data_IF_002266332817
#
_entry.id   IF_002266332817
#
_cell.length_a   1.000
_cell.length_b   1.000
_cell.length_c   1.000
_cell.angle_alpha   90.00
_cell.angle_beta   90.00
_cell.angle_gamma   90.00
#
_symmetry.space_group_name_H-M   'P 1'
#
loop_
_entity.id
_entity.type
_entity.pdbx_description
1 polymer ?
#
# COMPACT_ATOMS: atom_id res chain seq x y z
N UNK A 1 10.48 -5.99 -13.54
CA UNK A 1 10.29 -4.81 -13.27
C UNK A 1 8.83 -4.94 -13.54
N UNK A 2 7.80 -4.09 -12.76
CA UNK A 2 6.68 -3.97 -12.25
C UNK A 2 6.20 -2.98 -13.34
N UNK A 3 5.24 -3.18 -14.07
CA UNK A 3 4.15 -2.03 -15.31
C UNK A 3 3.01 -1.90 -14.48
N UNK A 4 2.78 -0.58 -14.55
CA UNK A 4 1.63 0.05 -13.80
C UNK A 4 0.78 0.86 -15.29
N UNK A 5 -0.44 0.72 -15.29
CA UNK A 5 -1.17 2.19 -16.30
C UNK A 5 -1.71 2.71 -15.42
N UNK A 6 -1.13 4.17 -15.81
CA UNK A 6 -1.94 5.12 -15.32
C UNK A 6 -3.04 6.41 -16.77
N UNK A 7 -3.17 7.03 -16.04
CA UNK A 7 -4.50 8.28 -17.00
C UNK A 7 -3.17 9.22 -16.57
N UNK A 8 -2.51 9.62 -18.22
CA UNK A 8 -1.80 10.93 -18.40
C UNK A 8 -2.44 12.54 -17.61
N UNK A 9 -3.72 12.42 -17.88
CA UNK A 9 -4.31 13.93 -16.74
C UNK A 9 -4.82 13.94 -15.88
N UNK A 10 -4.71 12.60 -14.71
CA UNK A 10 -4.66 12.38 -13.65
C UNK A 10 -3.58 12.66 -13.12
N UNK A 11 -1.66 12.25 -13.90
CA UNK A 11 -0.57 12.83 -13.09
C UNK A 11 -0.43 13.89 -13.81
N UNK A 12 -1.16 14.50 -15.00
CA UNK A 12 -0.78 16.15 -15.11
C UNK A 12 -1.37 16.56 -14.02
N UNK A 13 -2.36 16.75 -13.55
CA UNK A 13 -3.33 17.23 -12.35
C UNK A 13 -2.67 17.19 -10.95
N UNK A 14 -1.72 15.79 -10.56
CA UNK A 14 -1.27 15.43 -9.44
C UNK A 14 -0.08 16.46 -9.29
N UNK A 15 0.72 16.41 -10.44
CA UNK A 15 1.89 16.96 -10.84
C UNK A 15 1.56 18.77 -10.76
N UNK A 16 0.54 19.45 -11.15
CA UNK A 16 0.35 20.55 -11.34
C UNK A 16 0.84 21.53 -12.57
N UNK A 17 1.40 20.17 -13.70
CA UNK A 17 2.00 21.37 -14.95
C UNK A 17 1.98 20.08 -15.51
N UNK A 18 1.72 20.28 -17.40
CA UNK A 18 1.92 19.25 -18.34
C UNK A 18 3.30 19.08 -18.94
N UNK A 19 3.79 18.47 -19.15
CA UNK A 19 4.47 17.91 -19.58
C UNK A 19 4.64 16.91 -21.45
N UNK A 20 5.48 17.65 -21.81
CA UNK A 20 5.52 16.94 -23.51
C UNK A 20 5.96 15.71 -22.68
N UNK A 21 5.48 14.84 -24.12
CA UNK A 21 5.95 13.04 -24.77
C UNK A 21 7.35 12.65 -24.38
N UNK A 22 7.90 14.16 -25.02
CA UNK A 22 9.82 13.52 -25.52
C UNK A 22 10.00 13.66 -23.87
N UNK A 23 9.90 14.60 -23.56
CA UNK A 23 10.37 14.87 -21.71
C UNK A 23 9.87 13.83 -20.65
N UNK A 24 8.55 12.99 -21.01
CA UNK A 24 8.31 12.04 -20.25
C UNK A 24 8.96 10.78 -20.57
N UNK A 25 9.34 10.91 -21.70
CA UNK A 25 10.17 9.39 -22.20
C UNK A 25 11.56 9.53 -22.10
N UNK A 26 12.60 10.42 -22.25
CA UNK A 26 13.99 11.04 -22.16
C UNK A 26 14.44 11.00 -20.70
N UNK A 27 14.14 11.63 -20.03
CA UNK A 27 14.27 12.15 -18.17
C UNK A 27 13.71 11.03 -17.65
N UNK A 28 12.88 10.21 -18.02
CA UNK A 28 12.37 9.54 -16.79
C UNK A 28 13.31 8.52 -16.29
N UNK A 29 14.07 7.77 -17.41
CA UNK A 29 15.46 7.10 -16.48
C UNK A 29 16.00 7.38 -15.60
N UNK A 30 16.02 8.61 -15.21
CA UNK A 30 16.83 8.85 -14.13
C UNK A 30 16.42 8.82 -12.63
N UNK A 31 14.77 8.81 -12.50
CA UNK A 31 14.01 8.36 -11.61
C UNK A 31 13.41 7.15 -11.24
N UNK A 32 14.44 6.09 -12.21
CA UNK A 32 13.84 4.71 -12.03
C UNK A 32 12.67 4.42 -12.71
N UNK A 33 11.62 5.10 -13.28
CA UNK A 33 10.62 4.79 -14.61
C UNK A 33 11.13 5.00 -15.71
N UNK A 34 10.34 4.24 -16.89
CA UNK A 34 10.48 4.17 -18.20
C UNK A 34 8.69 4.32 -18.67
N UNK A 35 8.64 5.32 -19.53
CA UNK A 35 7.15 5.42 -20.53
C UNK A 35 7.34 4.92 -21.66
N UNK A 36 6.87 3.62 -21.58
CA UNK A 36 6.55 2.48 -23.03
C UNK A 36 5.64 3.32 -24.09
N UNK A 37 4.44 3.53 -23.61
CA UNK A 37 3.36 3.45 -24.75
C UNK A 37 2.39 4.25 -23.96
N UNK A 38 2.20 5.51 -24.49
CA UNK A 38 1.26 7.20 -24.35
C UNK A 38 0.46 6.86 -25.64
N UNK A 39 -0.96 6.41 -25.61
CA UNK A 39 -1.80 5.96 -26.13
C UNK A 39 -3.36 6.90 -25.52
N UNK A 40 -2.93 8.29 -26.08
CA UNK A 40 -4.07 9.11 -25.96
C UNK A 40 -3.93 9.60 -24.36
N UNK A 41 -4.82 9.19 -23.37
CA UNK A 41 -4.72 9.36 -21.78
C UNK A 41 -3.95 8.45 -21.26
N UNK A 42 -4.29 6.78 -21.79
CA UNK A 42 -3.51 5.61 -20.90
C UNK A 42 -1.89 5.77 -21.24
N UNK A 43 -1.22 5.39 -20.42
CA UNK A 43 0.09 5.47 -20.04
C UNK A 43 0.46 4.19 -19.22
N UNK A 44 1.78 3.64 -20.35
CA UNK A 44 2.28 2.34 -19.71
C UNK A 44 3.73 2.94 -19.36
N UNK A 45 3.72 2.60 -18.02
CA UNK A 45 5.05 2.71 -17.01
C UNK A 45 5.42 2.00 -16.19
N UNK A 46 6.85 1.66 -16.84
CA UNK A 46 7.75 0.58 -16.00
C UNK A 46 8.41 0.84 -14.98
N UNK A 47 8.38 0.35 -13.67
CA UNK A 47 9.25 1.20 -12.68
C UNK A 47 10.61 0.24 -12.05
N UNK A 48 11.20 0.72 -11.85
CA UNK A 48 12.47 -0.33 -11.08
C UNK A 48 12.05 -0.62 -9.69
N UNK A 49 12.72 -1.85 -9.82
CA UNK A 49 12.09 -2.52 -8.27
C UNK A 49 12.85 -2.23 -6.94
N UNK A 50 13.70 -0.76 -6.52
CA UNK A 50 14.13 -0.28 -5.80
C UNK A 50 13.29 0.78 -5.50
N UNK A 51 12.49 1.29 -6.26
CA UNK A 51 11.53 2.52 -6.11
C UNK A 51 10.11 1.89 -6.22
N UNK A 52 9.63 1.17 -5.07
CA UNK A 52 8.26 1.06 -4.78
C UNK A 52 7.33 2.24 -4.67
N UNK A 53 7.74 3.48 -4.12
CA UNK A 53 6.75 4.11 -3.96
C UNK A 53 6.52 4.83 -4.97
N UNK A 54 6.89 4.53 -6.51
CA UNK A 54 6.43 5.30 -7.62
C UNK A 54 5.43 3.48 -8.54
N UNK A 55 4.85 2.65 -7.44
CA UNK A 55 4.02 2.17 -8.67
C UNK A 55 2.59 2.14 -8.80
N UNK A 56 2.62 3.83 -8.19
CA UNK A 56 1.49 4.23 -8.65
C UNK A 56 1.41 5.87 -9.16
N UNK A 57 0.32 5.84 -9.79
CA UNK A 57 0.80 7.69 -10.56
C UNK A 57 0.73 8.94 -9.37
N UNK A 58 0.22 8.95 -8.21
CA UNK A 58 0.58 9.44 -7.01
C UNK A 58 2.03 9.39 -6.43
N UNK A 59 2.71 7.99 -6.95
CA UNK A 59 4.27 7.96 -6.62
C UNK A 59 5.22 8.46 -7.63
N UNK A 60 4.69 8.90 -9.14
CA UNK A 60 5.20 9.02 -10.42
C UNK A 60 5.30 10.73 -10.17
N UNK A 61 3.83 11.08 -10.43
CA UNK A 61 3.84 12.58 -10.26
C UNK A 61 4.66 13.43 -9.04
N UNK A 62 4.94 12.62 -7.55
CA UNK A 62 5.56 13.09 -6.54
C UNK A 62 6.85 13.08 -7.10
N UNK A 63 7.48 12.24 -7.54
CA UNK A 63 8.89 12.45 -8.45
C UNK A 63 9.00 13.38 -9.35
N UNK A 64 8.39 13.53 -10.03
CA UNK A 64 8.28 14.51 -11.07
C UNK A 64 8.03 15.72 -10.44
N UNK A 65 7.27 15.96 -9.28
CA UNK A 65 7.24 17.66 -9.06
C UNK A 65 9.08 17.58 -8.42
N UNK A 66 9.87 16.84 -8.19
CA UNK A 66 10.86 17.36 -7.48
C UNK A 66 12.18 17.38 -8.35
N UNK A 67 11.89 16.49 -9.18
CA UNK A 67 12.93 16.25 -10.08
C UNK A 67 13.07 17.35 -11.38
N UNK A 68 11.94 17.65 -11.88
CA UNK A 68 11.26 19.06 -12.84
C UNK A 68 11.29 20.30 -12.20
N UNK A 69 11.76 20.00 -10.66
CA UNK A 69 11.63 21.57 -9.52
C UNK A 69 10.92 22.31 -9.90
N UNK A 70 9.06 21.63 -10.46
CA UNK A 70 7.74 21.90 -9.95
C UNK A 70 7.34 22.34 -8.76
N UNK A 71 7.68 21.34 -7.64
CA UNK A 71 7.89 21.52 -6.22
C UNK A 71 9.18 20.72 -5.39
N UNK A 72 10.58 21.49 -5.70
CA UNK A 72 11.54 21.16 -4.90
C UNK A 72 11.50 21.11 -3.61
N UNK A 73 12.00 19.67 -3.21
CA UNK A 73 12.09 19.87 -1.94
C UNK A 73 11.47 18.60 -1.34
N UNK A 74 11.18 18.11 0.08
CA UNK A 74 10.81 17.42 0.64
C UNK A 74 9.29 17.33 0.50
N UNK A 75 8.30 16.68 0.12
CA UNK A 75 6.98 16.56 0.27
C UNK A 75 6.54 16.69 2.22
N UNK A 76 5.68 17.29 2.96
CA UNK A 76 5.71 16.87 4.20
C UNK A 76 4.06 16.98 3.92
N UNK A 77 3.75 15.39 4.85
CA UNK A 77 2.73 14.83 5.12
C UNK A 77 2.44 15.33 6.61
N UNK A 78 0.83 16.06 6.70
CA UNK A 78 0.61 15.79 8.27
C UNK A 78 0.34 14.89 8.80
N UNK A 79 0.33 14.29 10.01
CA UNK A 79 -0.28 13.10 10.61
C UNK A 79 -1.33 13.95 11.57
N UNK A 80 -1.99 13.62 12.01
CA UNK A 80 -3.28 13.77 12.86
C UNK A 80 -3.08 12.42 13.93
N UNK A 81 -3.37 12.84 15.21
CA UNK A 81 -3.74 12.21 16.19
C UNK A 81 -4.90 11.35 16.14
N UNK A 82 -5.06 9.87 15.56
CA UNK A 82 -6.43 9.49 16.21
C UNK A 82 -6.24 8.31 16.68
N UNK A 83 -7.66 8.08 17.39
CA UNK A 83 -8.18 7.41 18.61
C UNK A 83 -8.58 5.71 18.20
N UNK A 84 -8.02 5.42 17.16
CA UNK A 84 -8.31 4.24 16.67
C UNK A 84 -7.20 3.28 17.25
N UNK A 85 -7.57 1.80 18.10
CA UNK A 85 -6.71 0.92 18.55
C UNK A 85 -6.89 -0.31 17.75
N UNK A 86 -5.71 -0.92 17.67
CA UNK A 86 -5.28 -2.68 17.26
C UNK A 86 -4.86 -2.78 18.44
N UNK A 87 -5.94 -3.87 18.93
CA UNK A 87 -4.83 -4.82 19.88
C UNK A 87 -4.77 -6.19 18.81
N UNK A 88 -2.83 -6.36 18.95
CA UNK A 88 -2.23 -7.59 18.63
C UNK A 88 -2.20 -8.63 20.11
N UNK A 89 -2.87 -9.70 19.59
CA UNK A 89 -2.44 -11.19 20.65
C UNK A 89 -1.51 -12.05 20.21
N UNK A 90 -0.70 -12.52 21.23
CA UNK A 90 0.27 -13.12 20.85
C UNK A 90 -0.25 -14.38 19.88
N UNK A 91 -1.47 -15.05 19.63
CA UNK A 91 -1.77 -15.77 18.73
C UNK A 91 -0.83 -16.09 17.25
N UNK A 92 -0.69 -14.51 16.83
CA UNK A 92 -0.11 -14.63 15.65
C UNK A 92 1.15 -14.57 15.44
N UNK A 93 1.96 -14.71 16.75
CA UNK A 93 3.76 -14.62 16.44
C UNK A 93 4.30 -15.68 15.52
N UNK A 94 3.55 -16.77 15.65
CA UNK A 94 4.09 -18.10 15.07
C UNK A 94 3.48 -18.04 13.88
N UNK A 95 2.88 -17.24 13.02
CA UNK A 95 1.63 -17.01 11.91
C UNK A 95 2.12 -15.82 11.28
N UNK A 96 1.68 -14.97 11.43
CA UNK A 96 2.02 -13.60 10.88
C UNK A 96 2.33 -12.32 12.12
N UNK A 97 3.57 -12.23 12.69
CA UNK A 97 3.63 -11.52 13.73
C UNK A 97 3.05 -10.14 13.64
N UNK A 98 3.28 -9.52 12.51
CA UNK A 98 3.07 -7.91 12.15
C UNK A 98 1.95 -7.18 11.70
N UNK A 99 1.28 -5.94 11.97
CA UNK A 99 0.31 -5.53 11.79
C UNK A 99 1.10 -3.89 12.03
N UNK A 100 0.54 -3.23 10.75
CA UNK A 100 0.42 -1.52 10.86
C UNK A 100 -0.51 -1.66 10.66
N UNK A 101 -0.98 0.01 11.00
CA UNK A 101 -2.57 0.49 10.97
C UNK A 101 -2.36 1.93 10.43
N UNK A 102 -3.36 2.71 9.60
CA UNK A 102 -3.80 4.17 9.54
C UNK A 102 -5.29 4.45 9.32
N UNK A 103 -5.62 5.10 9.50
CA UNK A 103 -7.10 5.70 8.86
C UNK A 103 -6.84 7.24 7.94
N UNK A 104 -7.30 6.94 6.83
CA UNK A 104 -7.27 8.17 6.27
C UNK A 104 -9.17 8.99 5.93
N UNK A 105 -9.11 10.07 6.42
CA UNK A 105 -10.45 10.79 6.47
C UNK A 105 -10.37 11.57 5.07
N UNK A 106 -11.82 11.56 4.90
CA UNK A 106 -12.40 12.60 4.11
C UNK A 106 -11.54 12.75 2.49
N UNK A 107 -11.90 10.89 2.28
CA UNK A 107 -11.37 10.84 0.97
C UNK A 107 -12.59 11.26 -0.21
N UNK A 108 -12.66 11.99 -1.50
CA UNK A 108 -13.47 11.54 -2.73
C UNK A 108 -13.30 10.32 -3.42
N UNK A 109 -13.49 9.45 -3.49
CA UNK A 109 -13.31 8.45 -4.08
C UNK A 109 -14.19 8.39 -5.57
N UNK A 110 -13.09 8.03 -6.69
CA UNK A 110 -14.42 8.04 -7.92
C UNK A 110 -13.22 6.29 -8.60
N UNK A 111 -14.44 5.78 -8.98
CA UNK A 111 -13.84 4.20 -9.88
C UNK A 111 -12.62 4.38 -10.04
N UNK A 112 -11.96 5.51 -10.67
CA UNK A 112 -10.51 5.58 -11.26
C UNK A 112 -9.44 5.39 -10.47
N UNK A 113 -9.58 6.31 -9.03
CA UNK A 113 -9.12 6.19 -8.14
C UNK A 113 -8.76 4.82 -7.52
N UNK A 114 -10.30 4.23 -7.00
CA UNK A 114 -10.20 3.17 -6.69
C UNK A 114 -9.26 2.05 -7.11
N UNK A 115 -9.62 2.17 -8.37
CA UNK A 115 -8.95 0.83 -9.49
C UNK A 115 -7.34 1.35 -8.81
N UNK A 116 -6.79 2.49 -9.27
CA UNK A 116 -5.22 2.80 -8.98
C UNK A 116 -4.44 2.53 -7.52
N UNK A 117 -5.72 2.66 -7.11
CA UNK A 117 -5.37 1.84 -5.23
C UNK A 117 -4.94 0.40 -4.94
N UNK A 118 -6.16 -0.36 -5.93
CA UNK A 118 -6.21 -1.79 -6.27
C UNK A 118 -4.61 -1.71 -7.28
N UNK A 119 -4.62 -1.25 -7.96
CA UNK A 119 -3.08 -1.80 -8.78
C UNK A 119 -2.13 -1.36 -7.53
N UNK A 120 -1.48 -0.25 -6.96
CA UNK A 120 -0.93 -0.24 -6.21
C UNK A 120 -1.04 -1.54 -4.91
N UNK A 121 -1.95 -1.56 -4.43
CA UNK A 121 -2.23 -3.22 -3.48
C UNK A 121 -1.98 -4.27 -4.37
N UNK A 122 -2.33 -4.33 -5.61
CA UNK A 122 -1.62 -5.63 -6.21
C UNK A 122 -0.25 -5.83 -6.30
N UNK A 123 0.39 -4.51 -7.02
CA UNK A 123 1.83 -4.37 -7.76
C UNK A 123 2.37 -4.23 -5.99
N UNK A 124 2.57 -3.74 -5.09
CA UNK A 124 3.10 -4.01 -4.25
C UNK A 124 3.47 -5.43 -3.39
N UNK A 125 2.07 -6.23 -3.31
CA UNK A 125 1.97 -7.46 -2.90
C UNK A 125 2.52 -8.56 -3.83
N UNK A 126 2.41 -8.02 -5.49
CA UNK A 126 3.62 -9.08 -5.85
C UNK A 126 4.86 -8.88 -5.86
N UNK A 127 5.11 -7.01 -5.79
CA UNK A 127 6.87 -7.06 -5.48
C UNK A 127 7.06 -7.29 -4.14
N UNK A 128 7.14 -6.62 -3.25
CA UNK A 128 7.81 -6.09 -2.09
C UNK A 128 7.28 -7.20 -1.00
N UNK A 129 5.52 -7.18 -1.54
CA UNK A 129 5.36 -8.87 -0.77
C UNK A 129 5.56 -10.08 -1.15
N UNK A 130 5.89 -10.38 -2.40
CA UNK A 130 6.61 -11.74 -2.75
C UNK A 130 5.32 -12.44 -2.59
N UNK A 131 4.52 -12.14 -3.96
CA UNK A 131 3.27 -12.75 -3.46
C UNK A 131 2.38 -12.81 -2.30
N UNK A 132 2.14 -11.89 -1.73
CA UNK A 132 1.49 -11.16 -0.57
C UNK A 132 2.50 -12.43 0.90
N UNK A 133 3.69 -12.86 0.77
CA UNK A 133 3.65 -14.01 1.65
C UNK A 133 4.42 -13.32 2.58
N UNK A 134 5.26 -11.98 2.34
CA UNK A 134 6.06 -10.90 2.87
C UNK A 134 5.38 -10.18 3.70
N UNK A 135 4.08 -9.15 3.06
CA UNK A 135 3.55 -8.70 3.25
C UNK A 135 1.87 -8.82 2.78
N UNK A 136 0.53 -7.84 3.27
CA UNK A 136 -0.55 -8.16 2.80
C UNK A 136 -1.10 -6.62 3.05
N UNK A 137 -2.07 -6.47 2.40
CA UNK A 137 -2.66 -4.91 2.34
C UNK A 137 -4.18 -5.10 2.46
N UNK A 138 -4.93 -4.46 3.36
CA UNK A 138 -6.21 -4.34 3.20
C UNK A 138 -6.74 -3.26 3.40
N UNK A 139 -7.51 -2.97 2.45
CA UNK A 139 -8.37 -1.28 2.31
C UNK A 139 -10.05 -1.79 2.49
N UNK A 140 -9.83 -0.99 3.73
CA UNK A 140 -11.56 -0.97 4.65
C UNK A 140 -11.74 -0.01 4.58
N UNK A 141 -13.73 0.37 4.29
CA UNK A 141 -14.92 0.90 4.50
C UNK A 141 -14.76 0.98 5.83
N UNK A 142 -14.78 2.08 6.76
CA UNK A 142 -14.38 2.43 8.27
C UNK A 142 -16.20 2.44 8.70
N UNK A 143 -16.91 2.81 7.58
CA UNK A 143 -18.57 2.92 7.92
C UNK A 143 -19.48 2.60 8.98
N UNK A 144 -19.20 1.08 8.83
CA UNK A 144 -19.80 0.01 9.43
C UNK A 144 -19.16 -0.45 10.84
N UNK A 145 -17.64 -0.09 11.01
CA UNK A 145 -16.69 -0.37 11.11
C UNK A 145 -16.74 -0.26 13.05
N UNK A 146 -16.67 -0.37 13.73
CA UNK A 146 -16.36 -0.33 15.61
C UNK A 146 -15.13 -0.74 16.09
N UNK A 147 -14.55 0.40 16.41
CA UNK A 147 -13.06 0.26 17.16
C UNK A 147 -13.56 -0.04 18.72
N UNK A 148 -12.26 -0.69 19.10
CA UNK A 148 -11.07 -1.12 18.84
C UNK A 148 -11.08 -2.28 18.01
N UNK A 149 -10.30 -2.63 17.24
CA UNK A 149 -9.99 -3.67 16.43
C UNK A 149 -8.88 -5.16 17.01
N UNK A 150 -8.88 -5.58 16.81
CA UNK A 150 -8.02 -6.97 17.15
C UNK A 150 -7.50 -7.93 16.16
N UNK A 151 -6.25 -8.31 16.07
CA UNK A 151 -5.74 -9.14 15.18
C UNK A 151 -5.42 -10.09 16.11
N UNK A 152 -5.49 -11.52 15.42
CA UNK A 152 -5.45 -12.58 16.46
C UNK A 152 -5.18 -13.77 15.24
N UNK A 153 -5.19 -14.89 16.01
CA UNK A 153 -5.06 -16.59 14.97
C UNK A 153 -6.15 -16.88 15.47
N UNK A 154 -7.33 -17.64 14.93
CA UNK A 154 -8.34 -18.15 15.09
C UNK A 154 -8.60 -19.89 14.21
N UNK A 155 -9.14 -20.60 14.72
CA UNK A 155 -9.08 -21.72 13.85
C UNK A 155 -9.99 -21.77 12.61
N UNK A 156 -9.99 -22.72 11.76
CA UNK A 156 -10.62 -22.50 10.37
C UNK A 156 -12.49 -22.37 10.58
N UNK A 157 -12.41 -23.05 11.44
CA UNK A 157 -14.57 -23.12 11.75
C UNK A 157 -15.10 -22.63 12.76
N UNK A 158 -13.85 -21.19 13.23
CA UNK A 158 -14.26 -20.51 14.08
C UNK A 158 -15.16 -19.14 14.19
N UNK A 159 -14.63 -18.93 13.23
CA UNK A 159 -15.45 -17.49 12.73
C UNK A 159 -15.33 -17.57 10.96
N UNK A 160 -16.64 -17.20 10.77
CA UNK A 160 -17.25 -17.37 9.84
C UNK A 160 -17.99 -15.59 9.06
N UNK A 161 -17.71 -14.86 7.71
CA UNK A 161 -17.91 -14.29 6.91
C UNK A 161 -18.07 -14.30 5.56
N UNK A 162 -18.67 -13.11 5.17
CA UNK A 162 -18.93 -13.21 3.54
C UNK A 162 -17.58 -12.51 2.63
N UNK A 163 -16.81 -13.32 2.20
CA UNK A 163 -15.43 -12.67 1.54
C UNK A 163 -16.37 -12.08 0.32
N UNK A 164 -15.35 -10.65 0.06
CA UNK A 164 -15.49 -9.82 -1.43
C UNK A 164 -15.24 -10.51 -2.51
N UNK A 165 -16.99 -10.19 -3.14
CA UNK A 165 -17.30 -10.62 -4.61
C UNK A 165 -18.16 -12.17 -4.44
N UNK A 166 -18.17 -12.53 -3.20
CA UNK A 166 -19.16 -13.15 -2.60
C UNK A 166 -21.04 -13.33 -2.41
N UNK A 167 -21.38 -14.34 -2.92
CA UNK A 167 -22.96 -14.00 -1.69
C UNK A 167 -22.91 -14.90 -0.73
N UNK A 168 -22.54 -16.03 -0.49
CA UNK A 168 -22.27 -16.67 0.83
C UNK A 168 -21.40 -16.46 1.96
N UNK A 169 -22.09 -16.40 3.09
CA UNK A 169 -20.78 -16.17 4.11
C UNK A 169 -20.55 -17.78 4.51
N UNK A 170 -18.97 -17.97 4.62
CA UNK A 170 -18.28 -19.12 4.82
C UNK A 170 -16.92 -19.08 5.81
N UNK A 171 -16.73 -20.45 6.25
CA UNK A 171 -15.52 -20.34 7.45
C UNK A 171 -14.28 -19.71 6.59
N UNK A 172 -13.50 -19.75 7.55
CA UNK A 172 -11.98 -19.80 6.99
C UNK A 172 -11.22 -21.00 6.23
N UNK A 173 -11.86 -21.99 6.74
CA UNK A 173 -11.69 -23.29 5.90
C UNK A 173 -12.14 -23.38 4.47
N UNK A 174 -13.27 -23.13 4.91
CA UNK A 174 -14.26 -23.08 3.08
C UNK A 174 -13.61 -21.75 2.20
N UNK A 175 -13.61 -20.80 2.35
CA UNK A 175 -12.77 -19.76 2.12
C UNK A 175 -11.18 -20.17 1.20
N UNK A 176 -10.35 -21.00 1.71
CA UNK A 176 -9.26 -21.48 1.61
C UNK A 176 -9.61 -22.92 0.29
N UNK A 177 -10.42 -23.61 0.73
CA UNK A 177 -10.76 -24.90 -0.07
C UNK A 177 -11.38 -24.20 -1.56
N UNK A 178 -12.72 -23.39 -1.62
CA UNK A 178 -13.45 -23.22 -2.64
C UNK A 178 -13.38 -21.39 -2.98
N UNK A 179 -13.01 -20.80 -2.37
CA UNK A 179 -12.57 -19.08 -3.07
C UNK A 179 -11.26 -19.20 -3.68
N UNK A 180 -11.27 -18.13 -4.78
CA UNK A 180 -10.68 -18.08 -5.79
C UNK A 180 -9.63 -17.73 -4.64
N UNK A 181 -9.40 -16.81 -4.19
CA UNK A 181 -8.02 -16.02 -3.40
C UNK A 181 -7.40 -16.85 -2.47
N UNK A 182 -8.80 -17.89 -1.86
CA UNK A 182 -8.19 -19.18 -0.76
C UNK A 182 -7.18 -20.02 -2.06
N UNK A 183 -7.93 -20.26 -2.66
CA UNK A 183 -6.98 -21.12 -4.09
C UNK A 183 -6.04 -20.71 -4.64
N UNK A 184 -5.48 -19.38 -4.43
CA UNK A 184 -4.33 -18.52 -5.20
C UNK A 184 -3.55 -18.26 -3.81
N UNK A 185 -3.59 -18.44 -2.86
CA UNK A 185 -3.03 -17.63 -1.81
C UNK A 185 -3.09 -19.01 -0.35
N UNK A 186 -3.27 -19.84 -0.33
CA UNK A 186 -3.59 -20.35 0.70
C UNK A 186 -2.39 -21.29 1.31
N UNK A 187 -1.41 -21.33 0.20
CA UNK A 187 -0.10 -21.80 0.63
C UNK A 187 0.28 -20.88 1.46
N UNK A 188 0.21 -19.61 1.33
CA UNK A 188 1.26 -19.38 2.53
C UNK A 188 0.94 -19.29 3.91
N UNK A 189 -0.34 -20.09 4.03
CA UNK A 189 -1.16 -20.51 5.37
C UNK A 189 -0.75 -22.22 5.39
N UNK A 190 -0.61 -22.81 4.63
CA UNK A 190 -0.54 -24.66 4.42
C UNK A 190 0.05 -25.10 5.91
N UNK A 191 0.90 -25.00 5.81
CA UNK A 191 1.53 -25.64 7.84
C UNK A 191 1.15 -24.81 8.76
N UNK A 192 0.14 -23.92 9.40
CA UNK A 192 -0.28 -23.22 10.07
C UNK A 192 -1.95 -24.16 10.53
N UNK A 193 -2.22 -23.89 11.61
CA UNK A 193 -3.17 -24.38 12.02
C UNK A 193 -4.22 -23.78 12.87
N UNK A 194 -3.92 -22.34 13.11
CA UNK A 194 -4.75 -21.19 13.25
C UNK A 194 -4.12 -19.65 12.26
N UNK A 195 -4.99 -19.43 11.77
CA UNK A 195 -5.43 -18.49 10.60
C UNK A 195 -6.16 -17.15 11.22
N UNK A 196 -4.96 -16.06 10.65
CA UNK A 196 -4.59 -14.61 11.49
C UNK A 196 -6.25 -14.20 10.78
N UNK A 197 -6.76 -13.30 11.64
CA UNK A 197 -8.09 -12.64 11.52
C UNK A 197 -7.86 -10.93 11.85
N UNK A 198 -8.15 -10.05 11.57
CA UNK A 198 -8.72 -9.09 11.85
C UNK A 198 -9.82 -8.54 12.47
N UNK A 199 -10.74 -8.31 13.43
CA UNK A 199 -11.44 -8.31 13.99
C UNK A 199 -12.01 -6.99 14.39
N UNK A 200 -13.66 -6.44 14.57
CA UNK A 200 -13.73 -5.20 15.20
C UNK A 200 -14.34 -5.59 16.46
N UNK A 201 -14.38 -4.57 17.25
CA UNK A 201 -15.25 -4.51 18.90
C UNK A 201 -16.15 -5.34 19.08
N UNK A 202 -17.16 -5.38 17.87
CA UNK A 202 -18.66 -6.85 17.99
C UNK A 202 -18.01 -8.21 17.51
N UNK A 203 -16.88 -8.00 16.96
CA UNK A 203 -16.10 -9.22 16.74
C UNK A 203 -16.64 -9.95 15.35
N UNK A 204 -17.10 -9.04 14.57
CA UNK A 204 -17.09 -8.83 13.14
C UNK A 204 -15.78 -8.73 12.57
N UNK A 205 -15.15 -9.55 11.35
CA UNK A 205 -14.48 -10.28 10.87
C UNK A 205 -13.99 -9.30 9.78
N UNK A 206 -12.77 -8.07 9.79
CA UNK A 206 -12.55 -7.32 8.60
C UNK A 206 -12.10 -8.11 7.45
N UNK A 207 -10.96 -8.85 7.45
CA UNK A 207 -10.55 -9.63 6.86
C UNK A 207 -9.74 -10.65 7.38
N UNK A 208 -9.25 -11.43 6.17
CA UNK A 208 -8.46 -13.01 6.78
C UNK A 208 -6.71 -12.51 5.67
N UNK A 209 -6.20 -11.91 6.81
CA UNK A 209 -4.86 -11.73 5.71
C UNK A 209 -3.97 -12.79 6.02
N UNK A 210 -2.94 -13.75 4.89
CA UNK A 210 -3.44 -12.14 3.41
C UNK A 210 -4.23 -12.57 2.69
N UNK A 211 -5.31 -13.38 2.45
CA UNK A 211 -6.18 -14.33 1.95
C UNK A 211 -6.84 -13.21 0.99
N UNK A 212 -8.37 -12.52 1.70
CA UNK A 212 -9.02 -12.01 1.41
C UNK A 212 -10.07 -10.82 2.32
N UNK A 213 -10.35 -10.39 2.19
CA UNK A 213 -11.06 -8.99 2.83
C UNK A 213 -12.72 -9.46 2.94
N UNK A 214 -13.35 -8.92 4.28
CA UNK A 214 -15.24 -9.10 4.20
C UNK A 214 -15.60 -7.79 2.90
N UNK A 215 -16.68 -8.29 2.67
CA UNK A 215 -17.84 -7.94 1.77
C UNK A 215 -18.06 -6.61 2.65
N UNK A 216 -18.34 -6.90 3.67
CA UNK A 216 -18.87 -5.73 5.00
C UNK A 216 -17.67 -4.28 4.36
N UNK A 217 -16.62 -4.45 4.21
CA UNK A 217 -15.68 -3.28 4.38
C UNK A 217 -15.23 -3.04 2.87
N UNK A 218 -16.06 -3.39 2.00
CA UNK A 218 -15.35 -3.20 0.81
C UNK A 218 -15.82 -1.69 0.39
N UNK A 219 -14.24 -1.52 -0.65
CA UNK A 219 -14.47 0.32 -0.71
C UNK A 219 -14.69 0.26 -2.05
N UNK A 220 -15.46 1.09 -2.08
CA UNK A 220 -16.64 2.30 -3.07
C UNK A 220 -16.35 3.10 -3.36
N UNK A 221 -17.55 3.73 -4.24
CA UNK A 221 -16.94 5.62 -4.46
C UNK A 221 -17.71 6.04 -3.55
N UNK A 222 -18.44 5.55 -2.93
CA UNK A 222 -19.13 6.07 -1.28
C UNK A 222 -18.34 6.39 -0.40
N UNK A 223 -17.36 5.42 -0.43
CA UNK A 223 -16.38 5.45 1.05
C UNK A 223 -15.53 6.47 0.99
N UNK A 224 -15.51 7.28 2.29
CA UNK A 224 -14.77 8.43 2.63
C UNK A 224 -13.53 8.45 3.74
N UNK A 225 -13.93 7.06 4.82
CA UNK A 225 -13.33 6.78 5.50
C UNK A 225 -12.95 5.79 5.39
N UNK A 226 -11.06 5.72 5.18
CA UNK A 226 -10.58 4.15 5.24
C UNK A 226 -9.68 3.58 6.01
N UNK A 227 -9.92 2.53 6.90
CA UNK A 227 -8.56 1.74 7.57
C UNK A 227 -7.72 0.86 6.65
N UNK A 228 -6.81 1.28 6.84
CA UNK A 228 -5.48 1.08 5.64
C UNK A 228 -5.01 -0.11 6.74
N UNK A 229 -4.64 -1.45 6.88
CA UNK A 229 -3.99 -2.50 7.39
C UNK A 229 -3.03 -3.26 6.50
N UNK A 230 -1.74 -3.13 7.12
CA UNK A 230 -0.34 -4.01 6.42
C UNK A 230 -0.05 -5.16 7.44
N UNK A 231 -0.61 -6.38 7.14
CA UNK A 231 -0.49 -7.61 7.92
C UNK A 231 1.34 -8.01 7.11
N UNK A 232 2.55 -8.58 8.15
CA UNK A 232 3.43 -9.13 7.08
C UNK A 232 4.37 -10.03 8.44
N UNK A 233 5.27 -10.42 7.65
CA UNK A 233 6.44 -11.21 8.60
C UNK A 233 7.78 -11.06 8.54
N UNK A 234 7.81 -9.45 8.07
CA UNK A 234 8.96 -8.12 8.09
C UNK A 234 8.38 -7.11 8.51
N UNK A 235 8.76 -6.25 9.66
CA UNK A 235 8.26 -5.24 10.14
C UNK A 235 8.77 -4.27 9.09
N UNK A 236 10.16 -4.20 8.68
CA UNK A 236 10.33 -2.74 7.99
C UNK A 236 9.47 -2.94 6.49
N UNK A 237 9.30 -4.05 5.97
CA UNK A 237 8.52 -3.93 4.74
C UNK A 237 6.73 -3.86 5.04
N UNK A 238 6.43 -4.01 6.24
CA UNK A 238 5.18 -3.37 6.43
C UNK A 238 5.06 -2.15 7.00
N UNK A 239 5.89 -1.55 7.62
CA UNK A 239 6.32 -0.10 7.54
C UNK A 239 6.05 0.65 6.44
N UNK A 240 7.53 0.04 5.57
CA UNK A 240 7.48 0.96 4.41
C UNK A 240 6.17 0.83 3.01
N UNK A 241 5.68 -0.14 3.51
CA UNK A 241 4.44 -0.42 2.75
C UNK A 241 2.92 0.67 3.38
N UNK A 242 3.07 -0.01 4.25
CA UNK A 242 1.94 1.18 4.86
C UNK A 242 2.01 2.70 4.70
N UNK A 243 3.54 3.31 4.76
CA UNK A 243 3.56 4.47 4.37
C UNK A 243 3.81 4.99 2.51
N UNK A 244 3.77 4.06 1.86
CA UNK A 244 3.64 4.28 0.45
C UNK A 244 2.33 4.52 0.50
N UNK A 245 1.58 3.62 1.00
CA UNK A 245 -0.47 3.68 0.45
C UNK A 245 -0.42 4.79 1.16
N UNK A 246 -0.59 4.86 2.37
CA UNK A 246 -0.90 6.32 2.86
C UNK A 246 -0.64 7.59 2.49
N UNK A 247 0.57 7.66 1.45
CA UNK A 247 1.51 8.62 1.45
C UNK A 247 0.43 9.22 0.29
N UNK A 248 0.25 7.85 -0.81
CA UNK A 248 -0.57 8.12 -2.19
C UNK A 248 -1.84 8.40 -1.66
N UNK A 249 -2.73 8.19 -1.00
CA UNK A 249 -3.63 8.46 -0.37
C UNK A 249 -3.90 10.32 0.22
N UNK A 250 -2.67 10.21 1.00
CA UNK A 250 -3.01 12.06 1.11
C UNK A 250 -2.41 12.73 -0.03
N UNK A 251 -2.25 12.12 -0.94
CA UNK A 251 -1.76 13.32 -2.20
C UNK A 251 -2.86 13.40 -3.18
N UNK A 252 -4.10 12.47 -2.25
CA UNK A 252 -5.71 12.42 -2.75
C UNK A 252 -6.52 13.55 -2.02
N UNK A 253 -5.51 14.15 -1.11
CA UNK A 253 -6.47 14.88 -0.50
C UNK A 253 -6.98 14.34 0.52
N UNK A 254 -7.08 13.13 1.15
CA UNK A 254 -7.19 12.51 2.46
C UNK A 254 -6.18 12.82 3.43
N UNK A 255 -6.84 12.99 4.80
CA UNK A 255 -6.00 13.12 5.66
C UNK A 255 -5.58 11.85 7.00
N UNK A 256 -4.50 12.33 6.79
CA UNK A 256 -3.93 10.95 7.18
C UNK A 256 -4.32 10.93 9.17
N UNK A 257 -5.04 9.48 9.70
CA UNK A 257 -4.62 9.55 10.95
C UNK A 257 -4.24 8.59 11.47
N UNK A 258 -3.25 8.59 12.78
CA UNK A 258 -2.62 7.42 13.60
C UNK A 258 -3.35 6.66 14.05
N UNK A 259 -2.90 4.93 14.34
CA UNK A 259 -3.38 4.43 14.99
C UNK A 259 -2.70 3.92 15.46
N UNK A 260 -3.27 3.45 17.18
CA UNK A 260 -2.60 2.78 17.87
C UNK A 260 -2.29 1.57 17.66
N UNK A 261 -1.13 0.29 17.38
CA UNK A 261 -1.09 -0.68 17.16
C UNK A 261 0.17 -1.49 18.47
N UNK A 262 -0.87 -2.40 19.18
CA UNK A 262 -0.27 -2.74 20.27
C UNK A 262 0.80 -1.23 21.21
N UNK A 263 0.03 -0.57 21.47
CA UNK A 263 0.98 0.72 22.34
C UNK A 263 1.85 1.38 21.04
N UNK A 264 1.80 1.31 19.88
CA UNK A 264 2.73 2.07 18.94
C UNK A 264 1.81 2.73 17.96
N UNK A 265 2.24 4.16 17.90
CA UNK A 265 1.48 4.58 17.03
C UNK A 265 2.00 4.59 15.94
N UNK A 266 0.85 4.43 14.88
CA UNK A 266 1.49 4.53 13.43
C UNK A 266 0.78 4.98 12.57
N UNK A 267 1.07 5.30 11.23
CA UNK A 267 1.99 5.17 10.82
C UNK A 267 3.42 6.32 11.18
N UNK A 268 4.29 6.14 11.07
CA UNK A 268 5.94 6.64 11.15
C UNK A 268 6.04 7.57 9.71
N UNK A 269 5.81 8.71 9.43
CA UNK A 269 5.74 9.69 8.76
C UNK A 269 6.84 10.40 8.85
N UNK A 270 7.78 10.58 9.68
CA UNK A 270 9.39 11.00 10.01
C UNK A 270 10.10 10.64 8.93
N UNK A 271 11.34 11.98 8.63
CA UNK A 271 11.88 11.98 7.96
C UNK A 271 13.13 10.89 8.36
N UNK A 272 13.81 10.08 7.75
CA UNK A 272 14.91 9.58 7.83
C UNK A 272 15.56 10.72 7.48
N UNK A 273 17.48 10.76 8.09
CA UNK A 273 18.78 11.61 8.16
C UNK A 273 19.53 10.83 7.74
N UNK A 274 20.46 11.33 7.01
CA UNK A 274 21.67 10.82 6.98
C UNK A 274 22.96 12.18 6.79
N UNK A 275 23.85 11.97 7.18
CA UNK A 275 24.92 13.07 6.72
C UNK A 275 25.91 12.49 6.04
N UNK A 276 25.75 13.52 5.27
CA UNK A 276 27.04 13.44 4.04
C UNK A 276 28.09 13.38 3.85
N UNK A 277 29.92 13.28 3.28
CA UNK A 277 30.23 14.11 3.05
C UNK A 277 30.84 14.71 1.84
N UNK A 278 30.45 15.71 1.40
CA UNK A 278 30.39 16.38 -0.32
C UNK A 278 31.61 16.05 -0.73
N UNK A 279 33.18 16.19 0.02
CA UNK A 279 34.22 15.54 -0.69
C UNK A 279 34.50 14.21 -1.07
N UNK A 280 33.62 13.35 -0.48
CA UNK A 280 33.52 11.76 -1.55
C UNK A 280 32.51 11.56 -2.72
N UNK A 281 31.60 12.38 -2.72
CA UNK A 281 30.90 12.73 -3.63
C UNK A 281 31.95 13.44 -5.44
N UNK A 282 31.96 14.53 -4.79
CA UNK A 282 32.98 15.41 -5.87
C UNK A 282 34.35 14.38 -6.23
N UNK A 283 34.73 13.34 -5.72
CA UNK A 283 35.81 12.85 -5.57
C UNK A 283 35.88 11.51 -6.78
N UNK A 284 34.07 11.23 -7.25
CA UNK A 284 33.92 10.08 -8.08
C UNK A 284 33.81 10.41 -9.30
N UNK A 285 33.68 12.14 -9.91
CA UNK A 285 33.39 12.32 -11.22
C UNK A 285 35.06 12.20 -11.94
N UNK A 286 35.93 12.02 -10.83
CA UNK A 286 37.71 11.34 -11.86
C UNK A 286 37.79 9.79 -12.10
N UNK A 287 36.80 9.01 -11.53
CA UNK A 287 36.76 7.73 -11.99
C UNK A 287 35.47 7.48 -13.04
N UNK A 288 34.93 8.17 -13.30
CA UNK A 288 33.69 7.79 -14.70
C UNK A 288 34.48 7.81 -16.05
N UNK A 289 35.68 8.81 -16.00
CA UNK A 289 36.18 9.51 -17.28
C UNK A 289 37.10 7.67 -17.66
N UNK A 290 37.62 7.30 -16.44
CA UNK A 290 38.27 5.87 -16.61
C UNK A 290 37.50 4.53 -17.20
N UNK A 291 36.29 4.58 -16.69
CA UNK A 291 35.34 3.39 -17.82
C UNK A 291 34.89 3.98 -19.28
N UNK A 292 35.56 4.93 -19.36
CA UNK A 292 35.24 5.84 -20.76
C UNK A 292 36.10 5.29 -21.91
N UNK A 293 37.49 4.99 -21.60
CA UNK A 293 38.13 4.76 -22.08
C UNK A 293 38.91 3.74 -22.61
#
# INVERSE_FOLDING_TARGET
MATIEIDKREFTDLVGTDFSDEKLMDEASFLGVHWHEIDGNVCEVENYPNRPDCLSVEGIARAYRGFFDVEPGREHYSLNEGDIEVVVEDSVDEVRPVLGGAVIRDLELSEKIINGLIQLQEKLHHTMGRQRDKIAIGLHDLSDLKPPFTYKAVEQNEVEFQPLNHEETMSLGQILEEHEKGQEYGWILEDQEAFPVIADGNGQVLSFPPIINNQLTEVDSDTTDLFVDVTGKDRQAVMSALNIVVTALAERGGQVESVTVDGERLPDLSPSSMELDPDYFRMSQDWTWRLLR
#
